data_IF_745831169611
#
_entry.id   IF_745831169611
#
_cell.length_a   1.000
_cell.length_b   1.000
_cell.length_c   1.000
_cell.angle_alpha   90.00
_cell.angle_beta   90.00
_cell.angle_gamma   90.00
#
_symmetry.space_group_name_H-M   'P 1'
#
loop_
_entity.id
_entity.type
_entity.pdbx_description
1 polymer ?
#
# COMPACT_ATOMS: atom_id res chain seq x y z
N UNK A 1 -4.36 18.50 -13.68
CA UNK A 1 -4.27 17.37 -12.88
C UNK A 1 -3.08 17.71 -12.27
N UNK A 2 -2.45 17.36 -11.19
CA UNK A 2 -1.55 17.59 -10.36
C UNK A 2 -0.67 16.12 -10.53
N UNK A 3 0.54 16.16 -11.39
CA UNK A 3 1.18 14.91 -11.36
C UNK A 3 2.30 14.90 -10.15
N UNK A 4 2.37 13.91 -9.37
CA UNK A 4 3.51 13.95 -8.32
C UNK A 4 4.43 12.95 -9.01
N UNK A 5 5.89 13.61 -8.85
CA UNK A 5 7.34 12.58 -9.42
C UNK A 5 7.14 11.53 -8.49
N UNK A 6 6.95 11.91 -6.54
CA UNK A 6 7.32 10.87 -5.96
C UNK A 6 6.13 10.83 -4.79
N UNK A 7 5.84 9.39 -4.33
CA UNK A 7 4.62 9.32 -3.08
C UNK A 7 5.62 8.86 -1.98
N UNK A 8 5.66 9.89 -0.64
CA UNK A 8 6.08 9.45 0.71
C UNK A 8 4.76 8.63 1.61
N UNK A 9 5.31 7.42 1.61
CA UNK A 9 4.54 6.55 2.31
C UNK A 9 5.03 6.69 3.88
N UNK A 10 3.94 7.47 4.85
CA UNK A 10 4.27 7.66 6.73
C UNK A 10 3.47 6.22 7.12
N UNK A 11 4.23 5.38 7.51
CA UNK A 11 3.77 4.02 8.34
C UNK A 11 3.09 5.16 9.52
N UNK A 12 1.86 4.49 9.70
CA UNK A 12 0.79 5.00 11.44
C UNK A 12 0.48 3.73 11.94
N UNK A 13 1.50 3.44 13.21
CA UNK A 13 1.17 2.74 13.82
C UNK A 13 1.68 2.79 15.59
N UNK A 14 1.38 1.97 16.82
CA UNK A 14 1.26 2.47 18.40
C UNK A 14 3.28 2.87 18.07
N UNK A 15 4.37 2.59 17.50
CA UNK A 15 5.44 2.96 17.57
C UNK A 15 5.48 4.40 17.08
N UNK A 16 5.30 4.53 15.95
CA UNK A 16 5.19 5.71 15.12
C UNK A 16 4.27 6.94 15.76
N UNK A 17 3.10 6.62 16.49
CA UNK A 17 2.45 7.36 17.02
C UNK A 17 2.77 7.85 18.62
N UNK A 18 3.80 6.82 19.34
CA UNK A 18 4.19 7.49 20.48
C UNK A 18 5.55 7.88 19.99
N UNK A 19 6.42 8.10 18.80
CA UNK A 19 7.42 9.26 18.41
C UNK A 19 7.09 10.21 17.80
N UNK A 20 6.07 10.66 17.74
CA UNK A 20 5.34 11.83 17.85
C UNK A 20 4.90 12.00 15.91
N UNK A 21 4.72 10.92 15.32
CA UNK A 21 4.54 11.09 13.66
C UNK A 21 3.65 11.99 12.92
N UNK A 22 2.47 12.31 13.99
CA UNK A 22 1.91 14.04 13.81
C UNK A 22 2.52 14.79 13.02
N UNK A 23 3.50 15.26 14.34
CA UNK A 23 3.72 16.70 14.21
C UNK A 23 5.15 16.51 12.65
N UNK A 24 5.55 15.55 12.96
CA UNK A 24 6.88 14.67 12.14
C UNK A 24 5.95 15.29 10.89
N UNK A 25 4.70 14.96 10.16
CA UNK A 25 4.13 15.07 8.98
C UNK A 25 4.12 16.18 8.79
N UNK A 26 3.29 16.85 9.83
CA UNK A 26 3.02 18.58 9.47
C UNK A 26 4.54 18.96 9.55
N UNK A 27 5.31 18.83 10.11
CA UNK A 27 7.14 19.41 10.07
C UNK A 27 7.36 19.26 8.28
N UNK A 28 7.31 17.63 8.06
CA UNK A 28 7.57 17.56 6.53
C UNK A 28 7.32 18.15 5.51
N UNK A 29 5.57 18.12 5.51
CA UNK A 29 4.61 18.80 4.56
C UNK A 29 4.71 20.26 4.37
N UNK A 30 5.33 21.17 5.72
CA UNK A 30 5.95 22.66 5.97
C UNK A 30 7.35 22.59 4.94
N UNK A 31 8.11 21.66 5.47
CA UNK A 31 9.86 21.87 4.38
C UNK A 31 9.23 21.46 3.32
N UNK A 32 8.57 21.02 2.51
CA UNK A 32 8.32 20.29 1.40
C UNK A 32 7.72 21.59 0.57
N UNK A 33 7.09 22.45 1.20
CA UNK A 33 6.09 23.95 1.23
C UNK A 33 7.54 25.22 1.08
N UNK A 34 8.94 24.84 1.79
CA UNK A 34 9.15 25.88 2.16
C UNK A 34 10.44 25.89 0.75
N UNK A 35 11.14 24.67 0.57
CA UNK A 35 11.50 24.38 -0.93
C UNK A 35 10.75 24.18 -2.11
N UNK A 36 9.41 24.48 -2.04
CA UNK A 36 8.67 24.33 -3.88
C UNK A 36 7.95 23.12 -4.02
N UNK A 37 8.33 22.28 -3.29
CA UNK A 37 7.96 20.40 -3.81
C UNK A 37 6.82 19.89 -3.39
N UNK A 38 5.78 20.81 -2.85
CA UNK A 38 4.83 20.29 -2.29
C UNK A 38 3.56 20.22 -3.34
N UNK A 39 3.83 20.48 -4.57
CA UNK A 39 3.12 20.33 -5.95
C UNK A 39 3.73 19.06 -6.98
N UNK A 40 4.78 18.56 -6.41
CA UNK A 40 5.71 17.01 -6.54
C UNK A 40 5.90 15.84 -6.12
N UNK A 41 5.74 16.12 -4.61
CA UNK A 41 5.61 15.14 -3.89
C UNK A 41 4.51 14.99 -2.91
N UNK A 42 3.84 13.96 -2.81
CA UNK A 42 2.42 13.54 -2.30
C UNK A 42 3.51 12.70 -0.88
N UNK A 43 2.60 13.18 0.05
CA UNK A 43 2.72 12.24 1.66
C UNK A 43 1.38 11.84 2.26
N UNK A 44 1.81 10.56 1.77
CA UNK A 44 0.54 9.48 2.36
C UNK A 44 0.92 8.59 3.69
N UNK A 45 -0.51 9.01 4.60
CA UNK A 45 -0.63 8.36 5.83
C UNK A 45 -0.81 6.43 5.38
N UNK A 46 -0.15 5.48 5.62
CA UNK A 46 -0.40 4.25 5.63
C UNK A 46 -0.54 3.39 6.95
N UNK A 47 -1.00 2.06 6.91
CA UNK A 47 -0.62 1.16 8.29
C UNK A 47 0.97 1.11 8.32
N UNK A 48 0.97 -0.10 8.85
CA UNK A 48 2.41 -0.69 8.99
C UNK A 48 3.19 -1.32 7.63
N UNK A 49 4.51 -0.61 7.61
CA UNK A 49 5.07 -0.58 6.06
C UNK A 49 6.16 -2.40 6.45
N UNK A 50 5.81 -2.94 7.45
CA UNK A 50 6.26 -4.03 7.73
C UNK A 50 7.89 -3.86 8.91
N UNK A 51 8.05 -2.42 9.31
CA UNK A 51 9.14 -2.23 9.41
C UNK A 51 8.39 -1.87 11.16
N UNK A 52 8.65 -3.00 11.88
CA UNK A 52 8.31 -2.90 13.05
C UNK A 52 9.34 -2.48 14.60
N UNK A 53 8.57 -1.78 15.25
CA UNK A 53 9.69 -1.02 17.02
C UNK A 53 10.47 0.11 16.35
N UNK A 54 10.63 0.90 15.59
CA UNK A 54 11.76 1.63 14.67
C UNK A 54 11.38 3.04 14.61
N UNK A 55 10.46 3.60 15.49
CA UNK A 55 9.89 4.75 15.59
C UNK A 55 8.98 5.62 14.55
N UNK A 56 9.49 6.53 14.00
CA UNK A 56 8.68 6.93 12.53
C UNK A 56 9.32 6.14 11.10
N UNK A 57 8.62 5.35 10.60
CA UNK A 57 9.54 4.64 9.05
C UNK A 57 8.74 5.46 8.04
N UNK A 58 9.38 5.53 6.86
CA UNK A 58 8.71 5.99 5.52
C UNK A 58 9.23 5.04 4.49
N UNK A 59 8.79 4.85 3.61
CA UNK A 59 8.46 4.82 2.07
C UNK A 59 8.68 5.52 0.75
N UNK A 60 10.02 5.63 -0.04
CA UNK A 60 9.53 6.71 -0.85
C UNK A 60 9.35 5.63 -2.21
N UNK A 61 8.33 6.23 -2.98
CA UNK A 61 8.30 5.72 -4.37
C UNK A 61 8.37 6.74 -5.55
N UNK A 62 8.93 6.02 -6.93
CA UNK A 62 9.20 4.87 -7.21
C UNK A 62 10.42 4.20 -7.16
N UNK A 63 11.44 4.09 -6.15
CA UNK A 63 13.11 4.33 -5.72
C UNK A 63 12.60 3.14 -4.89
N UNK A 64 11.12 2.61 -3.87
CA UNK A 64 11.29 1.97 -3.35
C UNK A 64 12.24 1.83 -1.99
N UNK A 65 12.92 3.23 -1.42
CA UNK A 65 13.58 3.14 -0.43
C UNK A 65 13.37 3.83 0.93
N UNK A 66 13.38 2.91 1.80
CA UNK A 66 13.04 2.69 3.06
C UNK A 66 13.75 3.38 4.11
N UNK A 67 13.30 4.24 4.89
CA UNK A 67 14.05 5.23 5.99
C UNK A 67 13.35 4.67 7.18
N UNK A 68 13.90 4.83 8.51
CA UNK A 68 13.97 4.74 9.66
C UNK A 68 13.86 5.15 10.68
N UNK A 69 13.77 5.44 11.87
CA UNK A 69 14.21 6.15 13.42
C UNK A 69 13.65 7.05 12.68
N UNK A 70 13.05 8.01 11.98
CA UNK A 70 13.19 9.29 11.35
C UNK A 70 13.05 10.40 13.20
N UNK A 71 13.85 11.22 13.18
CA UNK A 71 13.14 12.44 13.92
C UNK A 71 12.96 13.80 13.08
N UNK A 72 11.94 14.68 13.84
CA UNK A 72 11.57 16.10 13.10
C UNK A 72 13.33 16.35 12.69
N UNK A 73 14.30 16.36 13.04
CA UNK A 73 15.52 17.11 12.95
C UNK A 73 15.84 16.87 11.84
N UNK A 74 15.39 15.29 11.16
CA UNK A 74 15.84 14.76 10.05
C UNK A 74 15.42 15.31 8.55
N UNK A 75 14.32 16.45 8.99
CA UNK A 75 13.79 16.97 7.78
C UNK A 75 14.05 17.50 6.76
N UNK A 76 14.90 18.38 7.05
CA UNK A 76 15.70 19.30 6.50
C UNK A 76 17.04 18.83 5.62
N UNK A 77 17.18 17.46 5.93
CA UNK A 77 18.36 16.59 5.41
C UNK A 77 17.80 16.06 4.57
N UNK A 78 16.49 15.05 4.76
CA UNK A 78 15.98 14.73 4.07
C UNK A 78 15.46 14.94 2.80
N UNK A 79 14.56 16.01 2.75
CA UNK A 79 14.23 17.02 1.61
C UNK A 79 15.09 17.79 0.95
N UNK A 80 16.51 17.90 1.53
CA UNK A 80 17.73 18.83 0.87
C UNK A 80 18.40 17.84 0.17
N UNK A 81 18.36 16.37 0.61
CA UNK A 81 19.62 15.88 -0.18
C UNK A 81 18.27 14.71 -0.92
N UNK A 82 17.58 14.12 -0.12
CA UNK A 82 16.56 12.92 -1.55
C UNK A 82 15.59 13.95 -2.11
N UNK A 83 15.08 14.59 -1.88
CA UNK A 83 13.46 15.39 -2.46
C UNK A 83 14.07 16.11 -3.52
N UNK A 84 15.05 17.07 -3.05
CA UNK A 84 15.55 17.88 -3.90
C UNK A 84 16.73 17.52 -4.90
N UNK A 85 17.60 17.26 -4.40
CA UNK A 85 18.43 16.97 -4.98
C UNK A 85 19.03 15.16 -5.48
N UNK A 86 18.33 14.29 -5.26
CA UNK A 86 18.18 13.25 -5.84
C UNK A 86 18.75 11.93 -5.10
N UNK A 87 19.65 12.44 -4.00
CA UNK A 87 20.43 11.46 -3.16
C UNK A 87 19.63 10.81 -2.12
N UNK A 88 20.00 9.50 -1.95
CA UNK A 88 18.72 8.65 -0.69
C UNK A 88 20.28 9.25 0.51
N UNK A 89 19.37 9.26 1.19
CA UNK A 89 20.17 9.51 3.06
C UNK A 89 20.73 8.24 3.48
N UNK A 90 22.15 7.85 3.10
CA UNK A 90 22.26 6.10 3.72
C UNK A 90 21.97 5.91 5.22
N UNK A 91 22.48 7.06 6.08
CA UNK A 91 22.43 7.01 7.50
C UNK A 91 21.05 6.90 8.18
N UNK A 92 20.29 7.05 7.46
CA UNK A 92 18.51 7.46 7.74
C UNK A 92 17.53 6.32 7.05
N UNK A 93 18.47 5.24 6.23
CA UNK A 93 18.12 4.32 5.29
C UNK A 93 17.43 2.76 5.84
N UNK A 94 17.12 2.70 6.17
CA UNK A 94 16.69 1.01 6.50
C UNK A 94 17.81 -0.16 5.99
N UNK A 95 18.79 -0.46 7.29
CA UNK A 95 19.73 -1.80 7.17
C UNK A 95 19.38 -2.95 6.16
N UNK A 96 19.89 -2.97 4.57
CA UNK A 96 19.42 -4.09 4.03
C UNK A 96 19.91 -5.61 4.88
N UNK A 97 20.43 -5.36 5.93
CA UNK A 97 20.90 -6.68 6.71
C UNK A 97 19.81 -7.04 7.84
N UNK A 98 19.51 -6.17 7.89
CA UNK A 98 18.37 -6.24 9.45
C UNK A 98 17.58 -7.44 9.21
N UNK A 99 17.35 -8.59 10.70
CA UNK A 99 16.92 -9.84 10.73
C UNK A 99 15.65 -9.81 10.28
N UNK A 100 14.79 -8.07 10.70
CA UNK A 100 13.52 -7.37 10.55
C UNK A 100 13.25 -6.89 9.59
N UNK A 101 13.92 -6.84 8.41
CA UNK A 101 13.69 -6.59 6.87
C UNK A 101 12.83 -7.04 6.34
N UNK A 102 11.53 -7.30 6.34
CA UNK A 102 10.72 -8.26 5.72
C UNK A 102 11.42 -7.85 4.45
N UNK A 103 11.98 -9.11 3.81
CA UNK A 103 12.59 -9.77 2.46
C UNK A 103 11.40 -9.42 1.52
N UNK A 104 10.32 -8.32 1.23
CA UNK A 104 9.43 -8.62 0.44
C UNK A 104 9.96 -8.29 -0.61
N UNK A 105 9.37 -9.90 -1.10
CA UNK A 105 9.96 -9.83 -2.88
C UNK A 105 8.80 -8.89 -3.57
N UNK A 106 9.15 -8.01 -3.86
CA UNK A 106 8.21 -6.31 -4.27
C UNK A 106 7.79 -6.82 -5.96
N UNK A 107 9.42 -7.74 -6.36
CA UNK A 107 8.75 -8.29 -7.68
C UNK A 107 7.55 -9.32 -8.42
N UNK A 108 6.83 -9.51 -7.22
CA UNK A 108 5.96 -10.69 -6.62
C UNK A 108 4.60 -10.14 -6.06
N UNK A 109 4.25 -8.70 -6.11
CA UNK A 109 3.49 -7.84 -5.12
C UNK A 109 2.12 -8.20 -6.20
N UNK A 110 1.29 -9.09 -6.62
CA UNK A 110 -0.01 -8.83 -7.49
C UNK A 110 -1.01 -8.20 -7.11
N UNK A 111 -1.55 -8.16 -5.62
CA UNK A 111 -2.50 -7.66 -5.55
C UNK A 111 -1.87 -6.18 -5.12
N UNK A 112 -0.76 -6.03 -4.87
CA UNK A 112 -0.39 -3.99 -4.22
C UNK A 112 0.56 -3.69 -5.37
N UNK A 113 0.34 -4.20 -6.48
CA UNK A 113 1.30 -4.17 -8.04
C UNK A 113 1.39 -2.93 -7.98
N UNK A 114 0.15 -2.20 -7.73
CA UNK A 114 -0.03 -0.51 -7.80
C UNK A 114 -0.11 0.43 -7.02
N UNK A 115 0.40 0.10 -6.14
CA UNK A 115 0.46 0.97 -4.57
C UNK A 115 1.53 1.79 -4.64
N UNK A 116 1.33 2.96 -4.52
CA UNK A 116 2.17 3.85 -4.39
C UNK A 116 2.79 4.47 -6.33
N UNK A 117 1.82 3.33 -6.95
CA UNK A 117 2.76 3.76 -8.25
C UNK A 117 1.45 4.81 -9.12
N UNK A 118 -0.01 4.64 -8.71
CA UNK A 118 -0.82 5.09 -9.06
C UNK A 118 -1.61 5.63 -7.82
N UNK A 119 -2.55 6.99 -8.42
CA UNK A 119 -3.24 7.80 -7.71
C UNK A 119 -4.63 7.40 -6.97
N UNK A 120 -4.58 6.27 -5.63
CA UNK A 120 -6.26 5.63 -5.23
C UNK A 120 -7.54 6.36 -5.42
N UNK A 121 -7.86 7.47 -5.58
CA UNK A 121 -8.58 8.50 -5.91
C UNK A 121 -8.97 8.33 -7.97
N UNK A 122 -7.84 8.24 -8.30
CA UNK A 122 -8.14 8.60 -9.94
C UNK A 122 -8.60 7.36 -11.00
N UNK A 123 -9.70 7.66 -10.95
CA UNK A 123 -10.72 6.07 -11.78
C UNK A 123 -9.34 6.12 -12.88
N UNK A 124 -8.85 7.07 -13.73
CA UNK A 124 -8.42 7.05 -15.17
C UNK A 124 -7.04 6.41 -14.63
N UNK A 125 -6.55 6.82 -14.19
CA UNK A 125 -4.57 5.98 -13.89
C UNK A 125 -4.62 4.74 -13.39
N UNK A 126 -6.17 4.02 -12.80
CA UNK A 126 -6.40 2.69 -12.38
C UNK A 126 -6.88 1.85 -13.18
N UNK A 127 -7.47 2.61 -14.71
CA UNK A 127 -8.05 2.09 -15.47
C UNK A 127 -6.45 1.62 -16.65
N UNK A 128 -6.03 2.93 -16.27
CA UNK A 128 -4.62 3.12 -17.45
C UNK A 128 -3.64 2.02 -17.30
N UNK A 129 -3.67 1.36 -15.71
CA UNK A 129 -2.96 0.29 -15.65
C UNK A 129 -3.53 -1.01 -15.60
N UNK A 130 -5.01 -1.23 -16.54
CA UNK A 130 -5.56 -2.45 -16.74
C UNK A 130 -6.75 -2.99 -15.77
N UNK A 131 -7.05 -1.68 -14.65
CA UNK A 131 -7.92 -2.08 -13.54
C UNK A 131 -9.39 -2.11 -14.36
N UNK A 132 -9.98 -2.58 -13.52
CA UNK A 132 -11.14 -3.06 -14.33
C UNK A 132 -11.41 -4.02 -15.63
N UNK A 133 -10.06 -4.74 -16.15
CA UNK A 133 -10.30 -5.65 -17.30
C UNK A 133 -11.03 -6.79 -17.19
N UNK A 134 -10.55 -7.45 -15.72
CA UNK A 134 -11.12 -8.37 -15.02
C UNK A 134 -12.92 -8.73 -14.63
N UNK A 135 -12.89 -7.70 -14.23
CA UNK A 135 -14.32 -6.96 -13.91
C UNK A 135 -15.35 -6.66 -15.46
N UNK A 136 -14.66 -6.39 -16.43
CA UNK A 136 -15.66 -6.45 -17.73
C UNK A 136 -15.75 -7.97 -18.64
N UNK A 137 -14.75 -8.61 -18.53
CA UNK A 137 -14.52 -9.52 -18.72
C UNK A 137 -15.42 -10.62 -17.94
N UNK A 138 -15.83 -10.27 -16.84
CA UNK A 138 -16.85 -11.45 -16.02
C UNK A 138 -18.22 -10.74 -16.10
N UNK A 139 -18.31 -9.65 -16.56
CA UNK A 139 -19.79 -8.75 -17.05
C UNK A 139 -20.43 -9.42 -17.87
N UNK A 140 -19.49 -9.38 -18.99
CA UNK A 140 -19.93 -9.02 -20.32
C UNK A 140 -19.40 -10.94 -21.18
N UNK A 141 -18.49 -11.60 -20.14
CA UNK A 141 -18.11 -13.04 -21.26
C UNK A 141 -18.10 -14.21 -20.59
N UNK A 142 -18.58 -14.24 -19.23
CA UNK A 142 -18.21 -15.37 -18.43
C UNK A 142 -19.91 -15.49 -17.45
N UNK A 143 -20.37 -16.98 -17.36
CA UNK A 143 -21.31 -16.88 -16.31
C UNK A 143 -21.14 -17.06 -15.07
N UNK A 144 -21.96 -16.91 -14.03
CA UNK A 144 -21.65 -16.73 -12.73
C UNK A 144 -20.97 -17.99 -12.26
N UNK A 145 -20.86 -19.22 -12.63
CA UNK A 145 -20.63 -20.64 -12.46
C UNK A 145 -18.87 -20.86 -13.12
N UNK A 146 -18.68 -19.76 -14.16
CA UNK A 146 -17.30 -20.04 -14.66
C UNK A 146 -16.29 -18.70 -13.63
N UNK A 147 -16.57 -17.76 -13.20
CA UNK A 147 -16.25 -17.21 -12.26
C UNK A 147 -16.09 -18.00 -11.15
N UNK A 148 -16.85 -18.91 -10.69
CA UNK A 148 -16.61 -19.72 -9.49
C UNK A 148 -15.16 -20.69 -9.83
N UNK A 149 -15.28 -21.33 -10.89
CA UNK A 149 -14.65 -22.67 -11.41
C UNK A 149 -12.97 -21.30 -11.43
N UNK A 150 -12.97 -20.91 -12.27
CA UNK A 150 -11.51 -19.81 -12.73
C UNK A 150 -10.90 -19.69 -11.04
N UNK A 151 -11.84 -19.08 -10.11
CA UNK A 151 -11.57 -18.79 -8.57
C UNK A 151 -11.18 -19.85 -7.94
N UNK A 152 -11.53 -21.25 -8.14
CA UNK A 152 -11.27 -22.28 -7.76
C UNK A 152 -10.23 -22.95 -8.43
N UNK A 153 -9.96 -22.81 -9.51
CA UNK A 153 -8.65 -23.57 -10.59
C UNK A 153 -7.22 -22.37 -10.08
N UNK A 154 -7.77 -21.26 -9.55
CA UNK A 154 -6.38 -20.33 -8.78
C UNK A 154 -5.78 -20.34 -8.18
N UNK A 155 -6.76 -21.75 -6.59
CA UNK A 155 -5.80 -21.69 -6.19
C UNK A 155 -6.07 -20.51 -4.44
N UNK A 156 -6.73 -19.70 -4.64
CA UNK A 156 -7.35 -18.56 -3.77
C UNK A 156 -7.65 -19.23 -2.58
N UNK A 157 -6.87 -18.57 -1.47
CA UNK A 157 -7.09 -18.97 0.10
C UNK A 157 -8.02 -17.96 0.82
N UNK A 158 -8.74 -17.90 1.64
CA UNK A 158 -8.96 -16.41 2.62
C UNK A 158 -7.60 -16.06 3.43
N UNK A 159 -7.76 -14.78 3.49
CA UNK A 159 -6.52 -14.24 3.97
C UNK A 159 -6.45 -14.10 4.99
N UNK A 160 -7.96 -13.79 5.49
CA UNK A 160 -8.50 -13.56 6.97
C UNK A 160 -7.60 -14.97 8.25
N UNK A 161 -6.49 -15.42 8.24
CA UNK A 161 -6.24 -16.41 9.05
C UNK A 161 -6.73 -17.73 8.68
N UNK A 162 -8.10 -17.94 8.61
CA UNK A 162 -8.36 -19.33 8.63
C UNK A 162 -8.04 -19.88 7.05
N UNK A 163 -7.51 -19.25 6.22
CA UNK A 163 -6.94 -20.14 4.92
C UNK A 163 -7.87 -21.01 4.14
N UNK A 164 -9.40 -21.02 3.88
CA UNK A 164 -10.15 -21.64 3.56
C UNK A 164 -10.04 -21.41 2.05
N UNK A 165 -10.55 -22.14 1.09
CA UNK A 165 -10.28 -21.99 -0.40
C UNK A 165 -11.61 -20.97 -0.90
N UNK A 166 -11.32 -20.27 -1.13
CA UNK A 166 -12.15 -19.24 -1.36
C UNK A 166 -13.50 -19.52 -2.78
N UNK A 167 -12.70 -20.35 -3.55
CA UNK A 167 -13.33 -20.63 -4.71
C UNK A 167 -14.66 -21.73 -4.31
N UNK A 168 -13.77 -22.46 -3.34
CA UNK A 168 -15.22 -24.04 -2.50
C UNK A 168 -16.16 -23.15 -1.85
N UNK A 169 -15.75 -22.13 -1.45
CA UNK A 169 -16.56 -21.05 -0.77
C UNK A 169 -17.99 -20.73 -1.14
N UNK A 170 -17.68 -20.19 -2.20
CA UNK A 170 -18.55 -19.35 -3.50
C UNK A 170 -18.82 -20.46 -4.07
N UNK A 171 -18.57 -21.44 -4.49
CA UNK A 171 -19.56 -22.78 -5.33
C UNK A 171 -20.64 -23.29 -4.29
N UNK A 172 -20.82 -23.18 -2.95
CA UNK A 172 -21.87 -23.44 -2.21
C UNK A 172 -22.76 -22.30 -1.87
N UNK A 173 -22.60 -21.57 -2.42
CA UNK A 173 -23.72 -20.12 -2.41
C UNK A 173 -24.10 -19.64 -3.59
N UNK A 174 -23.16 -20.11 -4.67
CA UNK A 174 -23.52 -19.66 -5.81
C UNK A 174 -24.80 -19.97 -6.51
N UNK A 175 -24.92 -21.39 -6.49
CA UNK A 175 -26.19 -22.26 -7.40
C UNK A 175 -27.50 -22.22 -6.17
N UNK A 176 -27.57 -21.74 -5.11
CA UNK A 176 -28.68 -21.37 -4.19
C UNK A 176 -29.07 -20.64 -4.88
N UNK A 177 -30.71 -21.20 -5.23
CA UNK A 177 -31.68 -19.85 -4.99
C UNK A 177 -32.40 -18.96 -4.34
N UNK A 178 -32.04 -17.46 -4.55
CA UNK A 178 -32.35 -16.82 -3.62
C UNK A 178 -32.68 -15.35 -4.21
N UNK A 179 -33.91 -15.04 -3.60
CA UNK A 179 -34.48 -13.58 -4.23
C UNK A 179 -32.88 -12.54 -3.75
N UNK A 180 -32.69 -12.56 -2.57
CA UNK A 180 -31.30 -11.92 -1.83
C UNK A 180 -30.58 -12.46 -2.32
N UNK A 181 -28.85 -11.95 -2.39
CA UNK A 181 -27.91 -12.74 -2.07
C UNK A 181 -26.89 -11.44 -0.95
N UNK A 182 -25.98 -11.45 -0.73
CA UNK A 182 -25.01 -10.67 0.34
C UNK A 182 -23.75 -10.61 -0.28
N UNK A 183 -22.50 -9.57 -0.20
CA UNK A 183 -21.46 -10.07 -0.12
C UNK A 183 -21.05 -9.28 1.10
N UNK A 184 -20.44 -10.47 1.51
CA UNK A 184 -19.47 -8.94 3.15
C UNK A 184 -18.18 -8.88 2.92
N UNK A 185 -17.47 -7.85 2.78
CA UNK A 185 -16.12 -7.72 3.56
C UNK A 185 -16.06 -7.33 4.31
N UNK A 186 -15.22 -8.36 5.02
CA UNK A 186 -14.84 -8.21 6.56
C UNK A 186 -13.34 -7.31 6.56
N UNK A 187 -13.08 -5.90 6.55
CA UNK A 187 -12.29 -5.21 7.13
C UNK A 187 -11.85 -4.74 8.44
N UNK A 188 -12.21 -5.38 9.38
CA UNK A 188 -11.93 -5.03 10.58
C UNK A 188 -10.91 -6.44 10.52
N UNK A 189 -9.55 -5.51 10.89
CA UNK A 189 -8.31 -5.74 10.89
C UNK A 189 -7.65 -5.83 12.11
N UNK A 190 -8.47 -6.28 13.49
CA UNK A 190 -8.30 -6.28 14.88
C UNK A 190 -6.78 -6.99 15.20
N UNK A 191 -6.81 -7.82 14.73
CA UNK A 191 -5.63 -9.09 15.17
C UNK A 191 -4.47 -7.71 14.67
N UNK A 192 -3.40 -8.00 16.26
CA UNK A 192 -1.90 -6.89 16.11
C UNK A 192 -1.12 -7.50 15.02
N UNK A 193 -0.84 -6.78 14.06
CA UNK A 193 0.14 -7.43 13.43
C UNK A 193 1.40 -7.19 13.34
#
# INVERSE_FOLDING_TARGET
>A
MKYYRCHVLVSINDTSINAGVKDFIQALRAELAKTGLQEEINVLETGPLGFFGRGICLTVYPENINYQDLKTEDIPELVNEHFLKGRPVPRLMLDSDSKFSPKFNYDQRVVLRNSGIIDPENIDEYIGVGGYEAWEKALTQMQPMEIVEEVKASGLRGRGGAGFPAGIKWSFTAPLEAEQKYVVVNADEGEPG
#
